data_IF_257145607631
#
_entry.id   IF_257145607631
#
_cell.length_a   1.000
_cell.length_b   1.000
_cell.length_c   1.000
_cell.angle_alpha   90.00
_cell.angle_beta   90.00
_cell.angle_gamma   90.00
#
_symmetry.space_group_name_H-M   'P 1'
#
loop_
_entity.id
_entity.type
_entity.pdbx_description
1 polymer ?
#
# COMPACT_ATOMS: atom_id res chain seq x y z
N UNK A 1 -22.97 11.08 6.32
CA UNK A 1 -21.63 11.81 7.22
C UNK A 1 -21.47 11.80 8.09
N UNK A 2 -22.67 12.52 8.83
CA UNK A 2 -22.48 12.61 10.63
C UNK A 2 -22.86 11.48 11.72
N UNK A 3 -23.52 10.27 10.64
CA UNK A 3 -23.68 9.26 11.72
C UNK A 3 -22.26 8.11 11.45
N UNK A 4 -21.39 8.69 10.89
CA UNK A 4 -20.37 8.09 10.38
C UNK A 4 -19.48 8.45 11.91
N UNK A 5 -20.00 9.74 12.40
CA UNK A 5 -19.17 9.84 13.50
C UNK A 5 -20.13 10.04 15.01
N UNK A 6 -20.67 9.14 14.35
CA UNK A 6 -21.37 8.88 15.63
C UNK A 6 -22.41 10.26 16.30
N UNK A 7 -22.69 11.17 15.16
CA UNK A 7 -23.18 12.66 15.70
C UNK A 7 -24.59 12.82 14.88
N UNK A 8 -25.02 13.68 15.20
CA UNK A 8 -26.74 14.26 14.67
C UNK A 8 -26.38 14.93 13.47
N UNK A 9 -26.96 15.33 12.08
CA UNK A 9 -26.57 15.28 10.83
C UNK A 9 -26.33 16.74 10.72
N UNK A 10 -26.02 17.71 11.61
CA UNK A 10 -26.06 19.20 11.82
C UNK A 10 -24.65 19.55 11.34
N UNK A 11 -24.61 20.84 10.78
CA UNK A 11 -22.95 21.28 10.50
C UNK A 11 -22.61 21.57 11.93
N UNK A 12 -23.00 21.80 13.29
CA UNK A 12 -22.95 22.31 14.57
C UNK A 12 -22.57 20.91 14.94
N UNK A 13 -22.57 20.32 14.91
CA UNK A 13 -22.26 18.52 15.72
C UNK A 13 -21.22 18.29 15.24
N UNK A 14 -21.08 18.54 13.96
CA UNK A 14 -19.57 18.00 13.25
C UNK A 14 -18.49 19.47 13.40
N UNK A 15 -19.21 20.65 14.48
CA UNK A 15 -17.96 21.38 14.72
C UNK A 15 -17.73 21.18 16.00
N UNK A 16 -17.59 19.94 16.12
CA UNK A 16 -17.12 19.54 17.75
C UNK A 16 -15.67 19.36 17.82
N UNK A 17 -14.55 19.36 18.58
CA UNK A 17 -13.66 19.45 19.04
C UNK A 17 -13.27 18.01 19.41
N UNK A 18 -14.20 16.97 19.96
CA UNK A 18 -13.67 15.59 20.38
C UNK A 18 -13.69 14.65 18.91
N UNK A 19 -13.92 16.01 17.53
CA UNK A 19 -13.67 15.21 16.36
C UNK A 19 -12.61 16.06 15.29
N UNK A 20 -11.44 16.68 16.24
CA UNK A 20 -10.64 17.57 15.68
C UNK A 20 -9.49 16.93 15.06
N UNK A 21 -9.39 15.29 15.29
CA UNK A 21 -8.31 14.50 14.84
C UNK A 21 -9.20 13.46 14.01
N UNK A 22 -10.26 13.78 13.87
CA UNK A 22 -10.89 13.02 12.96
C UNK A 22 -10.81 13.49 11.31
N UNK A 23 -10.42 12.24 10.29
CA UNK A 23 -10.84 12.59 8.74
C UNK A 23 -12.04 11.90 8.20
N UNK A 24 -12.57 12.82 7.16
CA UNK A 24 -13.99 12.07 6.26
C UNK A 24 -13.15 12.23 5.16
N UNK A 25 -13.02 11.30 4.18
CA UNK A 25 -12.92 11.18 2.81
C UNK A 25 -14.60 10.95 2.36
N UNK A 26 -14.77 12.49 1.06
CA UNK A 26 -16.12 12.35 0.46
C UNK A 26 -15.68 12.15 -1.01
N UNK A 27 -16.23 11.50 -2.09
CA UNK A 27 -16.46 11.55 -3.11
C UNK A 27 -17.54 12.23 -3.86
N UNK A 28 -17.74 13.40 -4.32
CA UNK A 28 -18.50 13.69 -4.97
C UNK A 28 -19.07 13.18 -6.23
N UNK A 29 -18.38 12.27 -6.79
CA UNK A 29 -18.94 11.69 -8.04
C UNK A 29 -19.28 10.27 -7.89
N UNK A 30 -19.94 9.86 -6.19
CA UNK A 30 -20.16 8.91 -5.83
C UNK A 30 -21.83 9.46 -5.68
N UNK A 31 -21.69 11.01 -5.48
CA UNK A 31 -23.00 11.89 -5.06
C UNK A 31 -23.55 11.92 -5.73
N UNK A 32 -25.64 11.85 -6.04
CA UNK A 32 -26.85 11.96 -6.78
C UNK A 32 -26.32 13.21 -7.69
N UNK A 33 -26.92 13.38 -8.74
CA UNK A 33 -26.59 15.23 -9.35
C UNK A 33 -27.78 15.97 -8.41
N UNK A 34 -28.96 15.66 -7.56
CA UNK A 34 -29.27 16.40 -6.72
C UNK A 34 -29.31 16.43 -5.49
N UNK A 35 -27.94 16.36 -4.97
CA UNK A 35 -27.28 16.18 -3.87
C UNK A 35 -26.08 17.21 -4.11
N UNK A 36 -25.38 17.69 -5.11
CA UNK A 36 -24.39 17.96 -5.68
C UNK A 36 -24.61 19.68 -4.65
N UNK A 37 -25.68 20.33 -5.36
CA UNK A 37 -25.64 21.76 -4.80
C UNK A 37 -26.00 21.52 -3.53
N UNK A 38 -26.94 20.88 -2.21
CA UNK A 38 -26.55 21.10 -1.25
C UNK A 38 -25.24 20.99 -0.70
N UNK A 39 -24.85 19.86 -1.23
CA UNK A 39 -22.82 19.65 -0.65
C UNK A 39 -22.33 20.59 -0.92
N UNK A 40 -22.24 21.12 -2.32
CA UNK A 40 -21.54 22.33 -2.27
C UNK A 40 -22.13 23.05 -0.94
N UNK A 41 -22.97 23.93 -0.82
CA UNK A 41 -23.55 24.70 0.53
C UNK A 41 -23.12 24.52 1.27
N UNK A 42 -23.09 23.14 1.63
CA UNK A 42 -22.01 22.42 2.94
C UNK A 42 -20.84 22.79 3.31
N UNK A 43 -20.17 22.27 1.98
CA UNK A 43 -18.55 22.29 2.08
C UNK A 43 -18.40 23.74 2.11
N UNK A 44 -18.99 24.80 1.25
CA UNK A 44 -18.72 26.00 1.75
C UNK A 44 -18.75 26.30 3.36
N UNK A 45 -19.93 26.59 3.79
CA UNK A 45 -20.09 26.92 5.26
C UNK A 45 -19.21 25.80 6.15
N UNK A 46 -18.88 24.98 5.93
CA UNK A 46 -17.90 24.46 6.49
C UNK A 46 -16.49 24.28 6.65
N UNK A 47 -16.32 24.99 5.12
CA UNK A 47 -14.61 25.55 5.10
C UNK A 47 -14.65 26.93 6.21
N UNK A 48 -15.63 28.03 5.69
CA UNK A 48 -15.57 29.10 6.08
C UNK A 48 -15.69 29.21 7.71
N UNK A 49 -16.69 28.18 8.23
CA UNK A 49 -16.69 27.84 9.80
C UNK A 49 -15.06 27.54 10.09
N UNK A 50 -14.86 26.23 9.69
CA UNK A 50 -13.28 26.03 10.22
C UNK A 50 -12.01 27.15 9.59
N UNK A 51 -11.94 27.72 8.78
CA UNK A 51 -11.32 29.35 8.69
C UNK A 51 -11.55 30.18 10.07
N UNK A 52 -12.94 30.32 10.62
CA UNK A 52 -12.91 31.03 11.94
C UNK A 52 -12.50 30.58 13.09
N UNK A 53 -11.75 29.62 13.32
CA UNK A 53 -10.74 28.44 13.88
C UNK A 53 -12.11 27.97 14.87
N UNK A 54 -12.96 27.31 14.48
CA UNK A 54 -13.69 26.48 15.11
C UNK A 54 -13.24 25.11 15.13
N UNK A 55 -14.01 24.16 15.94
CA UNK A 55 -13.32 22.98 15.65
C UNK A 55 -13.81 21.68 14.82
N UNK A 56 -13.06 20.44 14.72
CA UNK A 56 -14.49 19.79 13.89
C UNK A 56 -13.10 19.01 12.94
N UNK A 57 -13.21 17.81 12.12
CA UNK A 57 -12.58 17.10 11.50
C UNK A 57 -12.23 18.03 10.44
N UNK A 58 -11.54 17.06 9.94
CA UNK A 58 -11.21 17.23 8.54
C UNK A 58 -11.50 16.94 7.28
N UNK A 59 -12.45 17.26 6.55
CA UNK A 59 -12.54 16.84 4.80
C UNK A 59 -11.61 16.96 4.03
N UNK A 60 -11.19 15.77 3.87
CA UNK A 60 -11.33 15.61 2.12
C UNK A 60 -11.95 15.23 0.88
N UNK A 61 -12.36 16.14 -0.07
CA UNK A 61 -13.41 16.05 -1.02
C UNK A 61 -12.42 15.94 -2.30
N UNK A 62 -13.44 14.84 -3.12
CA UNK A 62 -12.75 14.22 -4.03
C UNK A 62 -13.78 14.52 -4.99
N UNK A 63 -13.01 14.59 -6.53
CA UNK A 63 -13.89 14.99 -7.24
C UNK A 63 -14.83 16.19 -7.77
N UNK A 64 -13.89 17.49 -6.94
CA UNK A 64 -14.82 18.86 -7.00
C UNK A 64 -14.77 19.27 -8.29
N UNK A 65 -15.84 19.52 -8.07
CA UNK A 65 -17.07 20.69 -10.04
C UNK A 65 -15.70 21.71 -9.96
N UNK A 66 -15.20 21.75 -11.21
CA UNK A 66 -14.51 23.58 -11.42
C UNK A 66 -15.15 24.12 -11.08
N UNK A 67 -16.53 24.33 -11.07
CA UNK A 67 -17.62 25.73 -11.03
C UNK A 67 -17.63 25.70 -9.39
N UNK A 68 -17.40 24.75 -8.81
CA UNK A 68 -17.06 25.27 -6.78
C UNK A 68 -15.65 25.35 -6.70
N UNK A 69 -15.52 26.62 -6.73
CA UNK A 69 -14.66 27.54 -6.81
C UNK A 69 -14.59 27.92 -4.85
N UNK A 70 -14.69 26.55 -4.28
CA UNK A 70 -14.70 26.92 -2.69
C UNK A 70 -12.96 27.64 -2.89
N UNK A 71 -12.72 28.60 -1.62
CA UNK A 71 -11.67 29.16 -1.09
C UNK A 71 -10.99 28.43 -0.19
N UNK A 72 -9.58 27.25 -0.90
CA UNK A 72 -9.09 26.92 -0.24
C UNK A 72 -8.10 27.79 0.70
N UNK A 73 -8.47 28.07 1.96
CA UNK A 73 -7.32 28.79 3.00
C UNK A 73 -6.84 27.06 2.98
N UNK A 74 -5.39 27.40 3.26
CA UNK A 74 -4.57 26.45 3.50
C UNK A 74 -4.99 25.66 4.65
N UNK A 75 -5.53 24.47 4.44
CA UNK A 75 -5.63 23.43 5.28
C UNK A 75 -4.45 23.47 6.54
N UNK A 76 -4.53 23.61 8.15
CA UNK A 76 -3.94 23.09 9.17
C UNK A 76 -3.29 21.65 8.62
N UNK A 77 -2.07 21.48 8.65
CA UNK A 77 -1.70 19.85 8.19
C UNK A 77 -1.79 19.01 9.07
N UNK A 78 -2.36 18.82 10.06
CA UNK A 78 -3.26 18.52 11.27
C UNK A 78 -4.22 17.08 10.82
N UNK A 79 -4.36 17.45 9.55
CA UNK A 79 -5.43 16.08 8.90
C UNK A 79 -4.59 15.05 8.89
N UNK A 80 -3.06 14.87 8.26
CA UNK A 80 -2.40 13.97 8.17
C UNK A 80 -2.33 13.10 9.14
N UNK A 81 -2.48 13.72 10.62
CA UNK A 81 -2.53 12.83 12.02
C UNK A 81 -3.69 11.89 12.26
N UNK A 82 -5.22 12.50 11.37
CA UNK A 82 -5.79 11.69 11.06
C UNK A 82 -6.25 11.28 10.47
N UNK A 83 -5.14 10.69 9.24
CA UNK A 83 -5.34 9.76 8.31
C UNK A 83 -4.45 8.15 9.24
N UNK A 84 -5.85 7.11 9.24
CA UNK A 84 -5.79 5.69 9.68
C UNK A 84 -4.62 5.07 8.75
N UNK A 85 -4.40 4.10 8.68
CA UNK A 85 -4.03 2.56 7.71
C UNK A 85 -4.76 2.54 7.41
N UNK A 86 -6.30 1.90 7.78
CA UNK A 86 -7.70 1.73 7.28
C UNK A 86 -8.23 2.99 5.84
N UNK A 87 -7.72 4.00 6.62
CA UNK A 87 -8.37 4.94 5.11
C UNK A 87 -7.57 4.67 4.40
N UNK A 88 -6.03 4.87 4.19
CA UNK A 88 -5.10 4.57 2.89
C UNK A 88 -5.47 3.27 2.35
N UNK A 89 -5.82 2.07 2.93
CA UNK A 89 -6.01 1.29 2.43
C UNK A 89 -7.53 0.98 1.47
N UNK A 90 -8.69 2.07 2.01
CA UNK A 90 -9.80 1.83 1.75
C UNK A 90 -9.46 2.77 -0.18
N UNK A 91 -8.76 3.72 0.05
CA UNK A 91 -8.31 4.85 -0.76
C UNK A 91 -7.37 3.99 -1.69
N UNK A 92 -6.55 3.44 -1.76
CA UNK A 92 -6.06 2.60 -2.21
C UNK A 92 -6.82 1.72 -3.34
N UNK A 93 -7.54 1.05 -2.54
CA UNK A 93 -8.62 -0.12 -3.35
C UNK A 93 -9.47 1.08 -3.89
N UNK A 94 -10.17 1.82 -3.75
CA UNK A 94 -10.84 3.06 -4.40
C UNK A 94 -10.40 3.09 -6.11
N UNK A 95 -9.08 3.35 -6.02
CA UNK A 95 -8.19 3.70 -6.87
C UNK A 95 -7.32 2.47 -7.92
N UNK A 96 -7.55 1.12 -7.26
CA UNK A 96 -7.00 0.47 -8.22
C UNK A 96 -8.09 0.00 -9.34
N UNK A 97 -6.96 -0.56 -10.55
CA UNK A 97 -7.90 -0.44 -11.71
C UNK A 97 -8.74 -1.76 -11.80
N UNK A 98 -9.46 -2.33 -11.96
CA UNK A 98 -10.85 -3.43 -11.99
C UNK A 98 -9.92 -4.72 -12.63
N UNK A 99 -8.87 -4.16 -13.44
CA UNK A 99 -7.76 -5.37 -14.44
C UNK A 99 -6.68 -5.44 -13.51
N UNK A 100 -6.77 -5.23 -12.56
CA UNK A 100 -5.21 -5.40 -11.53
C UNK A 100 -5.61 -6.13 -10.01
N UNK A 101 -5.59 -7.74 -10.39
CA UNK A 101 -5.73 -8.55 -9.50
C UNK A 101 -4.80 -9.17 -8.82
N UNK A 102 -5.59 -10.31 -8.47
CA UNK A 102 -4.30 -11.34 -7.22
C UNK A 102 -2.97 -10.36 -6.58
N UNK A 103 -1.97 -11.15 -6.68
CA UNK A 103 -0.82 -10.71 -6.12
C UNK A 103 -0.55 -9.03 -6.59
N UNK A 104 -0.48 -8.93 -7.89
CA UNK A 104 -0.15 -7.71 -8.63
C UNK A 104 -1.23 -6.49 -7.54
N UNK A 105 -2.49 -6.46 -7.90
CA UNK A 105 -3.04 -5.79 -6.54
C UNK A 105 -3.32 -6.15 -5.14
N UNK A 106 -2.38 -6.68 -4.59
CA UNK A 106 -2.27 -6.90 -3.48
C UNK A 106 -1.17 -5.97 -3.45
N UNK A 107 0.28 -6.34 -4.17
CA UNK A 107 1.46 -5.30 -3.61
C UNK A 107 0.96 -3.72 -4.01
N UNK A 108 0.35 -3.74 -5.07
CA UNK A 108 -0.18 -2.62 -5.28
C UNK A 108 -0.75 -1.34 -4.28
N UNK A 109 -1.78 -2.06 -3.52
CA UNK A 109 -2.56 -1.49 -2.02
C UNK A 109 -1.51 -1.59 -1.28
N UNK A 110 -0.49 -2.13 -0.59
CA UNK A 110 -0.29 -2.08 0.41
C UNK A 110 0.88 -1.23 -0.01
N UNK A 111 2.25 -1.51 -1.06
CA UNK A 111 3.00 -0.48 -1.50
C UNK A 111 2.36 1.08 -1.33
N UNK A 112 0.85 1.24 -2.20
CA UNK A 112 0.65 2.95 -2.07
C UNK A 112 0.62 3.13 -0.28
N UNK A 113 -0.51 2.09 0.85
CA UNK A 113 -0.43 2.33 2.08
C UNK A 113 0.74 2.59 2.67
N UNK A 114 2.20 1.49 2.90
CA UNK A 114 3.26 1.73 3.42
C UNK A 114 4.58 2.87 2.92
N UNK A 115 4.67 2.70 1.51
CA UNK A 115 6.17 3.73 0.63
C UNK A 115 4.89 4.95 1.11
N UNK A 116 3.97 5.78 0.23
CA UNK A 116 3.03 6.62 0.14
C UNK A 116 2.94 7.38 1.32
N UNK A 117 2.29 6.56 2.04
CA UNK A 117 1.78 7.35 3.81
C UNK A 117 0.72 8.03 3.48
N UNK A 118 0.85 9.55 4.02
CA UNK A 118 0.01 10.41 3.78
C UNK A 118 -0.38 10.98 2.07
N UNK A 119 0.55 11.31 1.59
CA UNK A 119 0.40 11.11 0.35
C UNK A 119 -0.62 10.50 -0.50
N UNK A 120 -1.81 10.81 -0.44
CA UNK A 120 -2.89 10.37 -1.13
C UNK A 120 -3.12 10.50 -2.33
N UNK A 121 -2.06 11.51 -3.11
CA UNK A 121 -2.25 11.59 -4.55
C UNK A 121 -1.05 10.57 -5.10
N UNK A 122 -0.15 10.02 -3.98
CA UNK A 122 0.87 9.25 -5.13
C UNK A 122 0.54 8.20 -4.39
N UNK A 123 -0.08 7.42 -3.46
CA UNK A 123 -0.96 6.49 -3.48
C UNK A 123 -2.16 5.94 -4.39
N UNK A 124 -2.98 7.06 -5.19
CA UNK A 124 -3.85 6.79 -6.29
C UNK A 124 -2.36 6.54 -7.30
N UNK A 125 -1.75 6.92 -7.81
CA UNK A 125 -0.92 6.97 -8.62
C UNK A 125 0.09 5.84 -8.44
N UNK A 126 0.55 5.50 -8.03
CA UNK A 126 0.89 3.94 -7.62
C UNK A 126 0.18 2.87 -7.65
N UNK A 127 -1.12 2.83 -7.38
CA UNK A 127 -1.90 1.40 -7.50
C UNK A 127 -2.24 1.61 -8.93
N UNK A 128 -2.25 2.82 -9.91
CA UNK A 128 -2.40 2.26 -11.42
C UNK A 128 -1.14 2.36 -12.01
N UNK A 129 0.08 2.36 -11.61
CA UNK A 129 1.19 2.14 -12.12
C UNK A 129 1.90 0.66 -12.93
N UNK A 130 2.35 0.14 -13.83
CA UNK A 130 2.79 -0.66 -14.64
C UNK A 130 3.80 -1.59 -13.43
N UNK A 131 3.21 -3.27 -13.82
CA UNK A 131 4.04 -4.23 -12.95
C UNK A 131 5.61 -3.49 -12.75
N UNK A 132 6.23 -3.28 -13.67
CA UNK A 132 7.48 -2.70 -13.71
C UNK A 132 8.04 -1.83 -12.33
N UNK A 133 6.75 -0.50 -12.45
CA UNK A 133 6.76 0.24 -11.48
C UNK A 133 6.53 -0.17 -9.97
N UNK A 134 5.79 -1.27 -9.86
CA UNK A 134 5.77 -2.11 -8.72
C UNK A 134 6.61 -3.09 -8.49
N UNK A 135 7.42 -3.54 -8.80
CA UNK A 135 8.73 -4.30 -8.87
C UNK A 135 9.39 -3.42 -8.61
N UNK A 136 10.01 -2.25 -9.05
CA UNK A 136 10.69 -1.08 -8.77
C UNK A 136 10.12 -0.02 -8.17
N UNK A 137 9.88 0.31 -7.04
CA UNK A 137 8.85 1.46 -6.21
C UNK A 137 10.00 2.52 -6.01
N UNK A 138 11.22 2.30 -5.99
CA UNK A 138 11.52 3.52 -5.23
C UNK A 138 12.06 4.18 -6.84
N UNK A 139 12.46 3.15 -8.28
CA UNK A 139 12.54 4.25 -8.99
C UNK A 139 11.39 4.87 -9.45
N UNK A 140 10.42 4.03 -9.81
CA UNK A 140 8.82 4.71 -9.34
C UNK A 140 9.07 6.17 -8.59
N UNK A 141 9.00 6.51 -7.78
CA UNK A 141 9.19 7.08 -6.76
C UNK A 141 10.37 8.30 -7.03
N UNK A 142 11.16 7.88 -7.70
CA UNK A 142 12.31 9.02 -7.96
C UNK A 142 11.83 9.68 -9.49
N UNK A 143 11.47 9.41 -10.29
CA UNK A 143 10.32 9.88 -11.58
C UNK A 143 9.85 10.91 -11.15
N UNK A 144 9.21 11.27 -9.75
CA UNK A 144 8.38 12.12 -9.82
C UNK A 144 8.47 13.45 -9.61
N UNK A 145 8.22 14.62 -10.65
CA UNK A 145 9.00 15.62 -10.81
C UNK A 145 8.24 16.82 -9.14
N UNK A 146 7.38 15.99 -8.64
CA UNK A 146 6.69 17.00 -7.51
C UNK A 146 7.60 17.38 -6.61
N UNK A 147 7.58 18.42 -5.83
CA UNK A 147 8.32 19.18 -4.96
C UNK A 147 7.82 18.23 -3.44
N UNK A 148 9.07 18.04 -2.73
CA UNK A 148 8.85 17.39 -1.18
C UNK A 148 8.19 18.36 -0.59
N UNK A 149 7.21 18.14 0.49
CA UNK A 149 6.38 18.99 1.52
C UNK A 149 7.27 18.65 2.76
N UNK A 150 8.00 19.69 3.11
CA UNK A 150 8.75 19.83 4.45
C UNK A 150 8.15 20.28 5.50
N UNK A 151 8.82 19.88 6.84
CA UNK A 151 8.40 20.10 8.27
C UNK A 151 7.45 19.34 9.23
N UNK A 152 7.07 18.12 8.15
CA UNK A 152 5.85 17.34 8.89
C UNK A 152 6.10 16.44 10.00
N UNK A 153 5.70 15.75 10.69
CA UNK A 153 6.17 14.86 11.77
C UNK A 153 6.20 13.45 11.06
N UNK A 154 5.24 13.27 10.15
CA UNK A 154 5.31 12.12 9.11
C UNK A 154 5.87 12.32 7.85
N UNK A 155 7.57 11.91 7.63
CA UNK A 155 8.24 13.02 6.95
C UNK A 155 7.27 12.33 5.29
N UNK A 156 7.64 13.29 4.09
CA UNK A 156 6.55 12.77 3.00
C UNK A 156 7.87 12.01 2.07
N UNK A 157 7.16 11.08 1.14
CA UNK A 157 8.00 9.80 1.03
C UNK A 157 9.51 10.30 0.17
N UNK A 158 8.96 11.45 -1.05
CA UNK A 158 9.75 13.01 -1.45
C UNK A 158 10.82 13.04 -0.73
N UNK A 159 10.29 13.95 0.47
CA UNK A 159 11.76 14.29 1.12
C UNK A 159 12.75 13.50 2.19
N UNK A 160 11.77 11.98 2.23
CA UNK A 160 12.74 11.43 3.04
C UNK A 160 13.80 10.54 1.67
N UNK A 161 13.07 10.61 0.70
CA UNK A 161 13.76 10.03 -0.34
C UNK A 161 15.17 11.37 -1.15
N UNK A 162 14.94 12.70 -0.85
CA UNK A 162 15.08 13.60 -1.24
C UNK A 162 16.30 13.95 -0.14
N UNK A 163 15.88 13.91 0.77
CA UNK A 163 17.21 13.62 2.24
C UNK A 163 18.04 12.77 2.48
N UNK A 164 17.99 11.91 1.39
CA UNK A 164 18.93 10.59 1.39
C UNK A 164 18.96 9.82 2.13
N UNK A 165 17.86 9.50 2.77
CA UNK A 165 17.45 8.55 4.12
C UNK A 165 16.58 7.39 2.97
N UNK A 166 17.90 6.41 2.63
CA UNK A 166 17.06 5.58 1.60
C UNK A 166 17.00 4.66 2.50
N UNK A 167 17.40 4.47 3.31
CA UNK A 167 17.22 3.32 4.40
C UNK A 167 15.80 3.00 4.73
N UNK A 168 15.10 4.68 5.22
CA UNK A 168 14.04 4.70 5.63
C UNK A 168 12.93 4.11 4.46
N UNK A 169 13.21 4.27 3.00
CA UNK A 169 12.41 3.90 1.68
C UNK A 169 12.61 2.39 1.59
N UNK A 170 13.68 1.91 2.07
CA UNK A 170 13.82 0.72 1.67
C UNK A 170 12.75 -0.55 2.49
N UNK A 171 12.98 0.70 4.03
CA UNK A 171 12.08 -0.66 5.23
C UNK A 171 10.74 -0.81 4.41
N UNK A 172 10.18 0.88 4.39
CA UNK A 172 8.72 1.03 3.92
C UNK A 172 8.66 -0.19 2.47
N UNK A 173 9.13 -0.24 1.42
CA UNK A 173 9.39 -1.08 0.41
C UNK A 173 9.47 -2.40 0.81
N UNK A 174 10.35 -2.77 1.63
CA UNK A 174 10.71 -4.13 2.38
C UNK A 174 9.22 -4.48 3.14
N UNK A 175 8.91 -4.13 3.54
CA UNK A 175 7.36 -4.23 4.98
C UNK A 175 6.50 -4.57 3.78
N UNK A 176 6.10 -4.01 2.79
CA UNK A 176 4.86 -3.97 1.90
C UNK A 176 5.16 -5.10 1.09
N UNK A 177 6.16 -5.54 0.68
CA UNK A 177 6.35 -6.60 -0.14
C UNK A 177 6.53 -7.76 1.15
N UNK A 178 6.72 -7.92 1.97
CA UNK A 178 7.10 -9.07 3.16
C UNK A 178 5.57 -9.43 3.21
N UNK A 179 4.72 -8.29 3.48
CA UNK A 179 2.89 -8.56 3.53
C UNK A 179 2.49 -8.75 2.56
N UNK A 180 3.00 -9.10 0.81
CA UNK A 180 2.03 -8.81 0.21
C UNK A 180 2.51 -10.11 -0.60
N UNK A 181 3.92 -10.48 -0.81
CA UNK A 181 4.97 -11.47 -1.31
C UNK A 181 5.06 -12.75 -0.49
N UNK A 182 5.43 -12.84 1.04
CA UNK A 182 5.74 -13.77 1.63
C UNK A 182 4.68 -14.69 1.55
N UNK A 183 3.56 -14.64 1.76
CA UNK A 183 1.99 -15.57 1.64
C UNK A 183 2.39 -16.43 0.39
N UNK A 184 2.11 -15.28 -0.42
CA UNK A 184 2.11 -16.38 -2.11
C UNK A 184 3.65 -16.88 -1.98
N UNK A 185 4.81 -16.67 -1.97
CA UNK A 185 5.63 -17.53 -1.91
C UNK A 185 5.69 -18.78 -0.67
N UNK A 186 5.08 -18.58 0.21
CA UNK A 186 4.31 -19.60 0.99
C UNK A 186 3.62 -20.77 -0.33
N UNK A 187 2.58 -20.45 -0.43
CA UNK A 187 1.77 -20.72 -1.33
C UNK A 187 2.21 -21.39 -2.34
N UNK A 188 3.08 -20.98 -3.18
CA UNK A 188 4.26 -21.19 -3.76
C UNK A 188 4.83 -22.81 -3.76
N UNK A 189 6.05 -22.69 -2.36
CA UNK A 189 6.75 -24.00 -1.49
C UNK A 189 5.99 -25.09 -2.01
N UNK A 190 4.84 -24.85 -1.20
CA UNK A 190 3.60 -26.19 -0.53
C UNK A 190 3.49 -26.75 -2.27
N UNK A 191 2.94 -25.80 -3.29
CA UNK A 191 2.80 -26.23 -3.95
C UNK A 191 3.85 -27.10 -4.98
N UNK A 192 4.96 -26.69 -4.89
CA UNK A 192 6.42 -27.39 -5.18
C UNK A 192 6.49 -28.70 -4.94
N UNK A 193 6.54 -28.65 -2.72
CA UNK A 193 6.15 -29.79 -2.37
C UNK A 193 5.18 -31.28 -2.56
N UNK A 194 3.85 -30.59 -2.98
CA UNK A 194 2.87 -31.34 -3.17
C UNK A 194 3.18 -32.18 -4.38
N UNK A 195 3.96 -31.58 -5.51
CA UNK A 195 4.03 -31.60 -7.16
C UNK A 195 5.21 -32.53 -7.01
N UNK A 196 6.07 -32.40 -6.22
CA UNK A 196 7.39 -32.98 -6.54
C UNK A 196 7.78 -34.46 -5.37
N UNK A 197 6.55 -34.31 -4.31
CA UNK A 197 7.01 -35.34 -3.22
C UNK A 197 7.81 -36.67 -3.12
N UNK A 198 7.46 -37.24 -4.40
CA UNK A 198 8.04 -38.74 -4.51
C UNK A 198 9.25 -38.41 -4.52
N UNK A 199 9.87 -36.90 -5.15
CA UNK A 199 11.16 -37.03 -5.22
C UNK A 199 11.66 -36.08 -4.11
N UNK A 200 11.17 -35.79 -2.88
CA UNK A 200 11.56 -35.12 -1.87
C UNK A 200 11.92 -36.36 -0.53
N UNK A 201 12.62 -35.98 0.06
CA UNK A 201 13.57 -37.05 1.05
C UNK A 201 14.10 -35.65 2.51
N UNK A 202 13.58 -36.37 3.40
CA UNK A 202 14.30 -36.16 4.92
C UNK A 202 15.55 -36.94 5.29
N UNK A 203 16.66 -36.26 5.04
CA UNK A 203 17.85 -37.11 5.02
C UNK A 203 18.11 -35.91 6.88
N UNK A 204 19.53 -36.48 7.35
CA UNK A 204 19.67 -36.49 8.29
C UNK A 204 20.41 -34.97 8.58
N UNK A 205 20.35 -34.03 7.29
CA UNK A 205 20.73 -32.88 7.86
C UNK A 205 19.58 -31.82 7.63
N UNK A 206 18.43 -32.10 7.38
CA UNK A 206 17.07 -31.29 7.54
C UNK A 206 16.81 -31.91 8.96
N UNK A 207 16.45 -33.37 9.65
CA UNK A 207 16.43 -33.60 10.78
C UNK A 207 16.90 -32.91 11.50
N UNK A 208 18.46 -32.76 11.56
CA UNK A 208 19.24 -31.81 12.38
C UNK A 208 18.98 -30.46 12.81
N UNK A 209 18.03 -30.09 11.62
CA UNK A 209 17.61 -28.74 11.46
C UNK A 209 16.16 -28.51 12.23
N UNK A 210 16.32 -30.00 12.38
CA UNK A 210 14.30 -29.79 13.21
C UNK A 210 13.16 -29.98 12.40
N UNK A 211 13.62 -29.93 10.81
CA UNK A 211 12.54 -30.19 10.36
C UNK A 211 11.82 -31.86 10.06
N UNK A 212 11.00 -32.18 10.47
CA UNK A 212 9.70 -33.26 10.71
C UNK A 212 9.10 -33.71 9.65
N UNK A 213 8.75 -33.04 8.52
CA UNK A 213 8.65 -33.48 7.66
C UNK A 213 8.17 -32.83 6.46
N UNK A 214 8.32 -33.46 5.06
CA UNK A 214 8.26 -32.99 4.18
C UNK A 214 8.38 -31.65 3.31
N UNK A 215 6.31 -31.73 4.18
CA UNK A 215 6.24 -30.39 4.33
C UNK A 215 7.18 -29.12 4.45
N UNK A 216 7.78 -29.47 5.37
CA UNK A 216 8.13 -28.46 6.24
C UNK A 216 9.61 -27.63 5.92
N UNK A 217 10.08 -28.45 4.59
CA UNK A 217 11.24 -28.55 3.80
C UNK A 217 11.42 -27.31 2.92
N UNK A 218 12.16 -26.26 3.47
CA UNK A 218 12.53 -24.50 2.93
C UNK A 218 12.78 -24.57 1.62
N UNK A 219 12.40 -23.54 1.09
CA UNK A 219 13.06 -23.15 -0.89
C UNK A 219 14.38 -23.51 -0.76
N UNK A 220 14.97 -23.33 -0.17
CA UNK A 220 16.66 -23.62 -0.46
C UNK A 220 17.05 -25.12 -0.17
N UNK A 221 15.99 -25.74 0.40
CA UNK A 221 16.31 -27.35 0.82
C UNK A 221 15.68 -28.11 -0.89
N UNK A 222 14.45 -27.56 -1.04
CA UNK A 222 14.00 -27.97 -2.05
C UNK A 222 14.60 -27.61 -3.08
N UNK A 223 14.98 -26.32 -3.71
CA UNK A 223 16.49 -26.00 -4.81
C UNK A 223 17.33 -27.23 -4.97
N UNK A 224 18.30 -27.73 -3.33
CA UNK A 224 18.80 -28.56 -3.81
C UNK A 224 18.81 -29.91 -4.21
N UNK A 225 17.40 -30.47 -3.27
CA UNK A 225 16.93 -32.01 -3.66
C UNK A 225 16.05 -31.85 -4.87
N UNK A 226 16.16 -31.00 -5.53
CA UNK A 226 15.34 -30.65 -6.54
C UNK A 226 16.02 -31.14 -8.23
N UNK A 227 17.62 -30.87 -8.09
CA UNK A 227 18.46 -30.20 -9.00
C UNK A 227 18.79 -31.53 -9.66
N UNK A 228 18.44 -30.99 -10.92
CA UNK A 228 18.57 -31.78 -12.02
C UNK A 228 17.08 -32.96 -12.69
N UNK A 229 16.45 -32.65 -11.44
CA UNK A 229 14.59 -32.98 -11.80
C UNK A 229 13.55 -32.24 -12.67
N UNK A 230 14.30 -31.06 -11.93
CA UNK A 230 13.43 -29.54 -12.45
C UNK A 230 13.77 -29.15 -14.47
N UNK A 231 12.92 -28.50 -15.39
CA UNK A 231 13.27 -28.17 -16.69
C UNK A 231 13.85 -26.55 -16.06
N UNK A 232 14.75 -26.21 -17.25
CA UNK A 232 15.49 -25.04 -16.56
C UNK A 232 14.24 -24.28 -16.45
N UNK A 233 13.06 -23.61 -17.18
CA UNK A 233 12.34 -22.81 -16.64
C UNK A 233 11.54 -22.74 -15.12
N UNK A 234 11.50 -24.17 -14.57
CA UNK A 234 10.77 -24.42 -13.34
C UNK A 234 12.36 -24.21 -12.41
N UNK A 235 13.63 -24.41 -12.95
CA UNK A 235 14.71 -24.36 -11.61
C UNK A 235 14.82 -22.96 -11.83
N UNK A 236 14.51 -21.59 -12.52
CA UNK A 236 14.95 -20.51 -13.17
C UNK A 236 13.46 -19.86 -11.90
N UNK A 237 12.40 -20.24 -12.21
CA UNK A 237 11.09 -20.03 -11.02
C UNK A 237 11.52 -20.10 -9.43
N UNK A 238 11.94 -21.45 -9.41
CA UNK A 238 12.51 -22.12 -7.86
C UNK A 238 13.62 -20.78 -7.18
N UNK A 239 14.71 -20.87 -8.12
CA UNK A 239 15.69 -19.86 -8.20
C UNK A 239 15.17 -18.17 -7.26
N UNK A 240 14.16 -17.71 -8.15
CA UNK A 240 13.62 -16.78 -7.82
C UNK A 240 12.76 -16.54 -6.46
N UNK A 241 11.95 -17.12 -6.28
CA UNK A 241 11.22 -18.01 -5.51
C UNK A 241 12.38 -17.89 -3.71
N UNK A 242 13.59 -18.73 -4.08
CA UNK A 242 14.52 -18.60 -3.01
C UNK A 242 15.58 -17.27 -2.63
N UNK A 243 15.53 -16.34 -3.90
CA UNK A 243 15.82 -15.17 -3.83
C UNK A 243 14.90 -14.16 -2.83
N UNK A 244 13.97 -13.87 -3.42
CA UNK A 244 12.93 -12.83 -2.96
C UNK A 244 12.49 -13.34 -1.13
N UNK A 245 12.57 -14.90 -1.00
CA UNK A 245 12.68 -15.14 0.47
C UNK A 245 13.85 -14.82 1.77
N UNK A 246 14.78 -15.17 0.50
CA UNK A 246 15.84 -14.58 1.34
C UNK A 246 16.10 -13.24 1.47
N UNK A 247 16.23 -12.44 1.14
CA UNK A 247 15.65 -10.95 0.46
C UNK A 247 14.94 -10.36 1.91
N UNK A 248 13.40 -10.85 2.20
CA UNK A 248 12.46 -10.54 2.81
C UNK A 248 12.70 -11.13 4.25
N UNK A 249 13.61 -11.99 4.59
CA UNK A 249 14.51 -12.82 5.53
C UNK A 249 15.32 -12.09 6.51
N UNK A 250 16.05 -11.77 5.26
CA UNK A 250 17.33 -10.31 5.67
C UNK A 250 17.16 -8.82 5.88
N UNK A 251 15.00 -8.46 5.81
CA UNK A 251 14.89 -7.31 5.96
C UNK A 251 15.63 -6.25 4.67
N UNK A 252 15.33 -6.90 3.36
CA UNK A 252 15.80 -6.39 2.33
C UNK A 252 14.82 -6.17 1.25
N UNK A 253 14.52 -5.50 0.77
CA UNK A 253 13.50 -5.20 -0.16
C UNK A 253 13.83 -6.54 -1.86
N UNK A 254 12.75 -7.22 -2.11
CA UNK A 254 12.80 -8.18 -3.35
C UNK A 254 13.23 -7.34 -4.40
N UNK A 255 14.70 -7.67 -5.27
CA UNK A 255 15.38 -7.34 -6.74
C UNK A 255 14.33 -7.05 -7.54
N UNK A 256 14.18 -6.18 -8.33
CA UNK A 256 12.84 -5.69 -9.39
C UNK A 256 12.93 -6.93 -10.07
N UNK A 257 14.05 -7.62 -10.63
CA UNK A 257 14.01 -8.07 -11.67
C UNK A 257 12.84 -9.88 -11.16
N UNK A 258 13.07 -10.06 -10.19
CA UNK A 258 12.77 -10.99 -8.99
C UNK A 258 11.53 -10.44 -8.87
N UNK A 259 10.75 -9.98 -8.38
CA UNK A 259 9.70 -9.31 -7.83
C UNK A 259 8.80 -9.43 -9.22
N UNK A 260 9.32 -8.74 -10.65
CA UNK A 260 8.31 -8.66 -11.38
C UNK A 260 8.07 -9.96 -11.96
N UNK A 261 9.03 -11.29 -11.63
CA UNK A 261 9.22 -12.23 -12.17
C UNK A 261 7.78 -12.92 -11.52
N UNK A 262 7.74 -12.57 -10.32
CA UNK A 262 6.17 -13.32 -9.23
C UNK A 262 5.21 -12.62 -9.81
N UNK A 263 5.07 -11.66 -10.17
CA UNK A 263 3.82 -10.94 -10.79
C UNK A 263 3.60 -11.05 -12.14
N UNK A 264 4.28 -11.83 -12.63
CA UNK A 264 3.78 -12.07 -13.85
C UNK A 264 3.40 -13.46 -13.94
N UNK A 265 3.82 -14.54 -12.84
CA UNK A 265 2.90 -15.69 -13.12
C UNK A 265 1.61 -15.86 -12.46
#
# INVERSE_FOLDING_TARGET
>A
MAEAFGTAPTLEALLNPVLDEELAIISLSAIGPSDLAPWSVFVERFAAARASGRAGPALLVTDLPADLAIPAEAMPQNWQTGLRRGDRVIWAEEHLPATRDGLAGDLAVVLAVELCAWRLDLAASLVQASLDDLADPVAWLSRRAEAPILGQETPCPLAILAGQRKSEIQQRVWKAQLTALFPEIESRRLEIVAMHRGRLRLDDHLRGLGVASIEEIELGALRFQLRGNLTRPEAERLDVLVRARNALAHRQPVHPEDALQLLRT
#
